data_IF_724663235482
#
_entry.id   IF_724663235482
#
_cell.length_a   1.000
_cell.length_b   1.000
_cell.length_c   1.000
_cell.angle_alpha   90.00
_cell.angle_beta   90.00
_cell.angle_gamma   90.00
#
_symmetry.space_group_name_H-M   'P 1'
#
loop_
_entity.id
_entity.type
_entity.pdbx_description
1 polymer ?
#
# COMPACT_ATOMS: atom_id res chain seq x y z
N UNK A 1 -4.15 -12.51 19.04
CA UNK A 1 -4.59 -11.87 17.70
C UNK A 1 -3.62 -10.62 17.89
N UNK A 2 -3.18 -9.92 16.87
CA UNK A 2 -2.31 -9.24 15.81
C UNK A 2 -2.95 -8.21 15.46
N UNK A 3 -2.66 -6.78 15.47
CA UNK A 3 -3.31 -5.93 14.54
C UNK A 3 -2.18 -6.34 13.12
N UNK A 4 -2.89 -6.12 12.14
CA UNK A 4 -2.94 -6.03 11.00
C UNK A 4 -3.43 -4.66 9.94
N UNK A 5 -2.21 -4.10 9.18
CA UNK A 5 -2.29 -2.55 8.85
C UNK A 5 -2.72 -3.00 7.05
N UNK A 6 -3.90 -2.42 6.21
CA UNK A 6 -3.66 -2.85 5.15
C UNK A 6 -3.41 -1.47 4.68
N UNK A 7 -2.29 -1.72 3.68
CA UNK A 7 -1.82 -0.27 2.89
C UNK A 7 -2.23 -0.28 1.24
N UNK A 8 -3.12 0.00 0.95
CA UNK A 8 -3.46 0.69 -0.67
C UNK A 8 -2.19 1.34 -1.34
N UNK A 9 -1.05 0.74 -1.90
CA UNK A 9 -0.63 1.38 -3.17
C UNK A 9 -1.11 1.79 -4.52
N UNK A 10 -1.48 2.38 -4.98
CA UNK A 10 -2.00 2.82 -6.31
C UNK A 10 -0.96 3.29 -7.50
N UNK A 11 -0.79 2.80 -7.92
CA UNK A 11 0.37 2.94 -9.52
C UNK A 11 -0.16 3.53 -10.67
N UNK A 12 -0.48 4.78 -10.99
CA UNK A 12 -0.89 5.62 -12.01
C UNK A 12 -0.04 5.48 -13.11
N UNK A 13 -0.32 5.36 -14.48
CA UNK A 13 -0.06 5.32 -15.66
C UNK A 13 0.73 6.81 -15.68
N UNK A 14 0.49 7.91 -15.47
CA UNK A 14 0.84 9.10 -15.62
C UNK A 14 2.45 9.51 -14.79
N UNK A 15 2.98 7.78 -13.94
CA UNK A 15 4.19 7.98 -13.15
C UNK A 15 3.66 8.20 -12.07
N UNK A 16 2.87 8.38 -11.31
CA UNK A 16 2.61 8.88 -10.08
C UNK A 16 2.56 8.00 -8.91
N UNK A 17 2.77 7.92 -8.06
CA UNK A 17 2.86 6.83 -7.02
C UNK A 17 1.96 7.35 -6.11
N UNK A 18 0.78 6.57 -5.30
CA UNK A 18 0.42 6.68 -4.25
C UNK A 18 -0.25 5.87 -3.20
N UNK A 19 0.23 5.65 -2.13
CA UNK A 19 0.23 4.88 -1.23
C UNK A 19 -0.63 5.61 0.60
N UNK A 20 -1.48 4.87 0.79
CA UNK A 20 -2.50 5.18 1.91
C UNK A 20 -2.87 3.60 2.77
N UNK A 21 -2.56 4.02 4.16
CA UNK A 21 -3.47 3.05 5.45
C UNK A 21 -4.73 3.51 5.21
N UNK A 22 -5.45 2.22 4.45
CA UNK A 22 -7.07 2.48 4.53
C UNK A 22 -7.66 1.42 5.90
N UNK A 23 -7.23 0.50 6.57
CA UNK A 23 -7.80 -0.03 7.64
C UNK A 23 -6.84 -0.76 8.28
N UNK A 24 -7.26 -1.00 9.37
CA UNK A 24 -6.61 -1.66 10.27
C UNK A 24 -7.61 -2.98 10.92
N UNK A 25 -7.11 -3.95 11.01
CA UNK A 25 -7.81 -5.20 11.64
C UNK A 25 -6.90 -6.06 12.64
N UNK A 26 -7.70 -6.64 13.50
CA UNK A 26 -7.50 -8.00 14.91
C UNK A 26 -7.59 -8.75 14.04
N UNK A 27 -6.45 -9.37 13.79
CA UNK A 27 -6.50 -11.16 13.25
C UNK A 27 -5.88 -11.98 13.87
N UNK A 28 -6.13 -13.35 13.80
CA UNK A 28 -5.21 -14.81 14.88
C UNK A 28 -3.90 -14.97 13.08
N UNK A 29 -4.34 -14.66 12.24
CA UNK A 29 -3.21 -14.58 11.27
C UNK A 29 -3.70 -13.38 10.20
N UNK A 30 -2.60 -13.32 9.46
CA UNK A 30 -2.15 -12.28 8.34
C UNK A 30 -3.37 -12.35 7.20
N UNK A 31 -4.35 -11.29 7.23
CA UNK A 31 -5.29 -11.48 6.01
C UNK A 31 -4.22 -11.52 4.51
N UNK A 32 -5.03 -12.11 3.57
CA UNK A 32 -4.95 -12.24 1.89
C UNK A 32 -4.37 -10.77 1.82
N UNK A 33 -3.36 -10.86 0.66
CA UNK A 33 -3.12 -9.32 0.06
C UNK A 33 -4.17 -9.45 -1.19
N UNK A 34 -4.52 -8.45 -1.47
CA UNK A 34 -5.40 -7.85 -2.51
C UNK A 34 -4.85 -7.21 -3.88
N UNK A 35 -4.83 -7.80 -5.05
CA UNK A 35 -4.29 -7.07 -6.21
C UNK A 35 -5.76 -6.73 -7.14
N UNK A 36 -5.61 -5.41 -7.81
CA UNK A 36 -6.64 -4.97 -8.78
C UNK A 36 -6.00 -3.58 -9.40
N UNK A 37 -6.28 -4.64 -10.92
CA UNK A 37 -5.59 -4.24 -12.19
C UNK A 37 -6.71 -2.79 -12.44
N UNK A 38 -6.67 -1.75 -13.09
CA UNK A 38 -7.69 -0.64 -13.32
C UNK A 38 -7.06 -0.40 -14.67
N UNK A 39 -8.00 0.08 -15.36
CA UNK A 39 -7.51 0.51 -16.74
C UNK A 39 -6.31 1.80 -17.14
N UNK A 40 -6.71 2.72 -15.63
CA UNK A 40 -5.82 3.58 -15.55
C UNK A 40 -4.27 4.00 -14.54
N UNK A 41 -4.29 2.75 -13.58
CA UNK A 41 -4.26 2.59 -12.51
C UNK A 41 -3.96 1.08 -11.83
N UNK A 42 -2.78 0.52 -11.38
CA UNK A 42 -2.86 -0.63 -10.38
C UNK A 42 -2.83 -0.71 -8.96
N UNK A 43 -4.00 -0.95 -8.64
CA UNK A 43 -4.12 -1.05 -6.79
C UNK A 43 -3.82 -2.11 -6.20
N UNK A 44 -2.68 -2.58 -5.48
CA UNK A 44 -2.06 -3.63 -4.52
C UNK A 44 -2.43 -2.82 -3.30
N UNK A 45 -2.68 -3.80 -2.30
CA UNK A 45 -3.66 -4.05 -0.85
C UNK A 45 -2.45 -4.77 0.06
N UNK A 46 -1.42 -4.50 0.26
CA UNK A 46 -0.44 -5.38 1.51
C UNK A 46 -0.97 -5.28 3.03
N UNK A 47 -1.27 -6.26 3.82
CA UNK A 47 -1.35 -6.22 5.02
C UNK A 47 0.16 -6.13 5.66
N UNK A 48 0.51 -5.71 6.43
CA UNK A 48 1.66 -5.35 7.55
C UNK A 48 0.90 -5.86 8.81
N UNK A 49 2.21 -6.58 9.75
CA UNK A 49 1.83 -7.17 11.31
C UNK A 49 2.38 -5.81 11.79
N UNK A 50 2.99 -4.68 11.24
CA UNK A 50 3.30 -3.36 12.25
C UNK A 50 2.92 -2.41 11.43
N UNK A 51 2.75 -1.00 12.09
CA UNK A 51 2.22 0.06 12.06
C UNK A 51 3.45 0.85 10.95
N UNK A 52 4.16 0.52 11.87
CA UNK A 52 6.12 1.22 11.38
C UNK A 52 6.41 1.07 9.60
N UNK A 53 6.24 -0.47 9.46
CA UNK A 53 6.15 -0.97 8.46
C UNK A 53 5.39 -0.29 7.19
N UNK A 54 3.86 -0.28 7.81
CA UNK A 54 2.97 0.32 6.82
C UNK A 54 3.04 1.75 6.54
N UNK A 55 3.45 2.22 7.58
CA UNK A 55 4.10 3.87 7.27
C UNK A 55 5.57 3.89 6.50
N UNK A 56 6.10 3.24 6.73
CA UNK A 56 7.30 2.65 5.64
C UNK A 56 6.99 2.58 4.88
N UNK A 57 5.95 1.61 3.58
CA UNK A 57 5.74 1.56 2.49
C UNK A 57 4.77 2.45 1.86
N UNK A 58 4.22 3.56 2.38
CA UNK A 58 3.43 4.79 2.33
C UNK A 58 4.43 6.31 1.78
N UNK A 59 5.43 5.84 2.67
CA UNK A 59 7.18 6.65 3.00
C UNK A 59 7.08 6.46 1.28
N UNK A 60 7.64 5.08 1.46
CA UNK A 60 8.62 5.01 -0.21
C UNK A 60 7.83 4.70 -1.59
N UNK A 61 6.65 4.84 -1.35
CA UNK A 61 5.55 4.73 -2.50
C UNK A 61 5.76 6.65 -2.70
N UNK A 62 5.82 7.40 -1.86
CA UNK A 62 5.81 8.83 -2.13
C UNK A 62 6.99 9.20 -2.47
N UNK A 63 8.41 8.46 -2.45
CA UNK A 63 9.81 8.74 -3.13
C UNK A 63 9.75 8.12 -4.33
N UNK A 64 9.21 7.20 -4.46
CA UNK A 64 9.05 6.71 -5.68
C UNK A 64 8.47 7.67 -6.67
N UNK A 65 7.40 7.81 -6.49
CA UNK A 65 6.62 8.82 -7.12
C UNK A 65 7.47 10.20 -7.42
N UNK A 66 8.20 10.19 -6.59
CA UNK A 66 8.82 11.52 -6.74
C UNK A 66 10.63 11.19 -7.90
N UNK A 67 10.88 10.24 -7.98
CA UNK A 67 12.06 9.82 -8.28
C UNK A 67 12.08 9.43 -9.68
N UNK A 68 10.86 9.16 -10.32
CA UNK A 68 10.65 8.98 -11.63
C UNK A 68 10.29 10.28 -12.67
N UNK A 69 10.04 11.36 -11.87
CA UNK A 69 9.71 12.70 -12.46
C UNK A 69 11.34 13.44 -12.57
N UNK A 70 12.36 12.99 -12.43
CA UNK A 70 13.79 13.50 -12.45
C UNK A 70 14.48 12.72 -13.85
#
# INVERSE_FOLDING_TARGET
MQKFYLVFSEFYDSGVVKAAIVREVEAAEKPKDTFKGLPKLDVYGTWYASKAEAEAAVIEARKQSFRRQV
#
